data_IF_786575287477
#
_entry.id   IF_786575287477
#
_cell.length_a   1.000
_cell.length_b   1.000
_cell.length_c   1.000
_cell.angle_alpha   90.00
_cell.angle_beta   90.00
_cell.angle_gamma   90.00
#
_symmetry.space_group_name_H-M   'P 1'
#
loop_
_entity.id
_entity.type
_entity.pdbx_description
1 polymer ?
#
# COMPACT_ATOMS: atom_id res chain seq x y z
N UNK A 1 4.37 -9.73 -5.33
CA UNK A 1 3.59 -9.90 -6.10
C UNK A 1 4.02 -9.65 -7.14
N UNK A 2 4.22 -10.53 -8.33
CA UNK A 2 4.40 -9.94 -10.01
C UNK A 2 3.23 -9.35 -10.58
N UNK A 3 2.78 -8.22 -10.81
CA UNK A 3 1.50 -8.03 -11.88
C UNK A 3 2.50 -7.07 -12.76
N UNK A 4 1.96 -7.27 -14.10
CA UNK A 4 2.13 -6.51 -14.71
C UNK A 4 1.53 -5.16 -15.18
N UNK A 5 1.78 -4.04 -15.51
CA UNK A 5 0.70 -2.64 -15.95
C UNK A 5 -0.25 -2.95 -15.86
N UNK A 6 -0.44 -3.89 -17.41
CA UNK A 6 -1.30 -4.51 -18.40
C UNK A 6 -2.59 -4.84 -17.42
N UNK A 7 -2.10 -5.60 -16.33
CA UNK A 7 -3.15 -6.14 -15.26
C UNK A 7 -4.03 -5.93 -14.73
N UNK A 8 -3.64 -4.88 -14.37
CA UNK A 8 -4.50 -3.12 -13.56
C UNK A 8 -5.29 -2.86 -14.74
N UNK A 9 -4.97 -2.34 -16.38
CA UNK A 9 -5.96 -2.26 -17.23
C UNK A 9 -7.15 -2.51 -17.30
N UNK A 10 -6.71 -4.40 -17.32
CA UNK A 10 -7.73 -4.92 -17.22
C UNK A 10 -8.88 -5.88 -16.14
N UNK A 11 -8.26 -5.67 -14.96
CA UNK A 11 -9.02 -6.10 -13.75
C UNK A 11 -9.49 -5.14 -12.46
N UNK A 12 -8.93 -3.70 -12.53
CA UNK A 12 -9.63 -2.47 -11.85
C UNK A 12 -10.30 -1.36 -12.69
N UNK A 13 -11.42 -1.12 -11.52
CA UNK A 13 -11.87 0.17 -12.30
C UNK A 13 -10.81 1.28 -12.00
N UNK A 14 -10.40 1.88 -12.89
CA UNK A 14 -8.88 3.09 -12.93
C UNK A 14 -9.87 4.02 -12.95
N UNK A 15 -10.82 4.28 -13.83
CA UNK A 15 -11.74 5.52 -14.38
C UNK A 15 -12.29 6.03 -13.26
N UNK A 16 -12.40 5.07 -12.23
CA UNK A 16 -13.85 5.65 -11.25
C UNK A 16 -13.12 6.38 -10.66
N UNK A 17 -13.63 7.82 -10.27
CA UNK A 17 -13.25 8.73 -9.42
C UNK A 17 -13.26 7.99 -7.66
N UNK A 18 -12.61 7.97 -6.75
CA UNK A 18 -11.88 7.06 -5.82
C UNK A 18 -13.46 7.59 -4.65
N UNK A 19 -13.69 7.17 -4.14
CA UNK A 19 -15.11 7.58 -3.40
C UNK A 19 -15.05 8.12 -2.24
N UNK A 20 -14.98 9.52 -2.10
CA UNK A 20 -14.90 11.16 -1.22
C UNK A 20 -15.31 10.52 0.10
N UNK A 21 -16.73 9.50 -0.07
CA UNK A 21 -17.29 9.00 1.11
C UNK A 21 -16.16 8.40 1.91
N UNK A 22 -15.67 7.26 1.49
CA UNK A 22 -14.45 6.69 2.58
C UNK A 22 -13.35 7.44 2.79
N UNK A 23 -13.06 8.92 2.41
CA UNK A 23 -12.16 9.63 2.79
C UNK A 23 -12.64 10.29 4.14
N UNK A 24 -13.58 10.72 4.05
CA UNK A 24 -14.69 11.33 4.43
C UNK A 24 -14.62 10.84 6.44
N UNK A 25 -15.59 9.16 5.83
CA UNK A 25 -15.18 8.66 7.23
C UNK A 25 -13.78 7.98 7.87
N UNK A 26 -12.62 8.21 6.75
CA UNK A 26 -11.75 7.77 7.61
C UNK A 26 -11.26 9.00 7.90
N UNK A 27 -11.47 10.61 7.70
CA UNK A 27 -10.84 11.97 8.21
C UNK A 27 -12.17 11.90 9.86
N UNK A 28 -13.06 11.56 9.54
CA UNK A 28 -13.88 11.69 11.00
C UNK A 28 -13.41 10.58 11.88
N UNK A 29 -12.83 9.31 11.67
CA UNK A 29 -12.46 8.25 12.43
C UNK A 29 -11.20 8.65 12.76
N UNK A 30 -10.31 9.73 12.20
CA UNK A 30 -8.92 9.96 12.79
C UNK A 30 -9.23 11.49 13.82
N UNK A 31 -10.18 11.88 13.34
CA UNK A 31 -10.46 12.75 14.17
C UNK A 31 -11.23 12.88 15.82
N UNK A 32 -11.88 11.75 16.04
CA UNK A 32 -12.34 11.20 16.65
C UNK A 32 -11.52 10.27 17.73
N UNK A 33 -10.16 9.48 16.75
CA UNK A 33 -9.19 9.12 18.01
C UNK A 33 -8.32 9.97 18.63
N UNK A 34 -8.10 11.27 17.67
CA UNK A 34 -7.39 12.22 18.56
C UNK A 34 -7.87 12.66 19.46
N UNK A 35 -6.95 13.45 20.86
CA UNK A 35 -7.10 14.23 21.95
C UNK A 35 -7.86 15.13 21.74
N UNK A 36 -8.35 15.58 22.29
CA UNK A 36 -9.55 17.26 21.90
C UNK A 36 -8.49 18.52 21.48
N UNK A 37 -7.60 18.47 22.21
CA UNK A 37 -6.55 19.60 22.16
C UNK A 37 -5.37 19.57 20.90
N UNK A 38 -5.66 18.49 20.58
CA UNK A 38 -4.69 17.98 18.99
C UNK A 38 -5.98 17.85 17.94
N UNK A 39 -7.08 17.77 18.18
CA UNK A 39 -7.91 18.22 16.66
C UNK A 39 -7.73 19.25 15.49
N UNK A 40 -7.41 20.31 15.90
CA UNK A 40 -7.29 21.63 15.20
C UNK A 40 -5.88 21.40 14.70
N UNK A 41 -4.92 20.84 15.26
CA UNK A 41 -3.61 21.04 15.33
C UNK A 41 -2.60 19.89 14.07
N UNK A 42 -3.98 18.80 13.65
CA UNK A 42 -3.19 17.83 12.92
C UNK A 42 -3.64 18.07 11.41
N UNK A 43 -3.56 18.94 10.50
CA UNK A 43 -3.86 18.53 9.02
C UNK A 43 -3.51 17.71 8.43
N UNK A 44 -2.16 17.12 9.10
CA UNK A 44 -1.21 15.95 8.80
C UNK A 44 -1.82 14.92 8.72
N UNK A 45 -2.93 14.46 9.62
CA UNK A 45 -3.07 13.56 9.71
C UNK A 45 -4.70 13.17 9.15
N UNK A 46 -4.92 13.87 8.53
CA UNK A 46 -6.16 13.91 7.40
C UNK A 46 -5.47 13.48 6.01
N UNK A 47 -6.32 12.31 5.35
CA UNK A 47 -6.21 11.61 4.16
C UNK A 47 -6.83 13.50 3.19
N UNK A 48 -5.99 14.12 2.41
CA UNK A 48 -6.49 14.54 1.43
C UNK A 48 -7.63 14.04 0.54
N UNK A 49 -9.03 14.96 0.41
CA UNK A 49 -9.98 14.61 -0.59
C UNK A 49 -9.46 15.31 -1.94
N UNK A 50 -8.80 15.35 -1.84
CA UNK A 50 -7.76 16.01 -3.46
C UNK A 50 -7.06 14.68 -4.45
N UNK A 51 -7.90 13.69 -4.52
CA UNK A 51 -7.62 12.23 -5.19
C UNK A 51 -7.25 12.63 -6.61
N UNK A 52 -6.12 11.67 -6.42
CA UNK A 52 -5.61 11.58 -8.16
C UNK A 52 -6.67 10.60 -8.62
N UNK A 53 -6.49 10.37 -10.11
CA UNK A 53 -7.05 9.45 -10.97
C UNK A 53 -6.38 8.29 -10.60
N UNK A 54 -7.10 7.14 -10.44
CA UNK A 54 -6.87 5.83 -9.51
C UNK A 54 -5.90 5.33 -10.86
N UNK A 55 -6.36 5.19 -11.70
CA UNK A 55 -4.90 5.12 -13.42
C UNK A 55 -3.48 5.69 -13.09
N UNK A 56 -3.39 6.94 -12.54
CA UNK A 56 -2.33 7.48 -12.20
C UNK A 56 -1.36 7.44 -10.99
N UNK A 57 -2.50 6.84 -10.24
CA UNK A 57 -1.93 6.23 -9.38
C UNK A 57 -1.18 4.85 -9.22
N UNK A 58 -2.29 4.37 -9.90
CA UNK A 58 -1.63 2.67 -10.31
C UNK A 58 -0.12 2.65 -11.16
N UNK A 59 -0.23 3.73 -12.69
CA UNK A 59 1.11 3.47 -13.34
C UNK A 59 2.42 4.03 -11.91
N UNK A 60 2.08 5.06 -11.02
CA UNK A 60 3.15 5.48 -10.29
C UNK A 60 3.36 4.20 -9.44
N UNK A 61 2.39 3.43 -9.21
CA UNK A 61 2.71 1.87 -8.12
C UNK A 61 3.46 0.87 -8.86
N UNK A 62 3.50 0.83 -10.18
CA UNK A 62 3.95 -0.37 -10.68
C UNK A 62 5.03 0.04 -11.31
N UNK A 63 4.96 1.21 -12.19
CA UNK A 63 6.55 2.50 -12.93
C UNK A 63 7.30 2.10 -12.11
N UNK A 64 7.39 2.46 -11.07
CA UNK A 64 8.59 2.37 -9.66
C UNK A 64 8.77 1.69 -8.51
N UNK A 65 8.37 -0.08 -9.15
CA UNK A 65 8.46 -1.27 -8.56
C UNK A 65 10.23 -1.10 -8.23
N UNK A 66 10.54 -1.42 -9.06
CA UNK A 66 12.13 -1.60 -9.59
C UNK A 66 13.16 -0.42 -8.84
N UNK A 67 12.37 0.95 -8.02
CA UNK A 67 13.16 1.29 -7.44
C UNK A 67 13.07 1.45 -6.06
N UNK A 68 11.42 0.57 -6.03
CA UNK A 68 11.17 0.20 -4.25
C UNK A 68 12.14 -0.87 -3.34
N UNK A 69 12.28 -1.96 -4.49
CA UNK A 69 13.15 -3.06 -4.88
C UNK A 69 14.52 -2.20 -5.11
N UNK A 70 14.97 -1.68 -4.15
CA UNK A 70 16.45 -1.39 -3.66
C UNK A 70 17.64 -2.28 -4.11
N UNK A 71 18.06 -2.41 -5.57
CA UNK A 71 18.23 -3.21 -6.27
C UNK A 71 20.00 -3.99 -6.14
N UNK A 72 20.32 -2.75 -4.80
CA UNK A 72 21.93 -3.42 -4.32
C UNK A 72 21.73 -3.61 -2.81
N UNK A 73 20.10 -4.32 -2.67
CA UNK A 73 20.00 -4.82 -1.47
C UNK A 73 19.69 -6.31 -2.23
N UNK A 74 20.46 -7.36 -1.98
CA UNK A 74 20.65 -8.95 -2.69
C UNK A 74 19.57 -9.27 -1.96
N UNK A 75 18.87 -10.42 -2.70
CA UNK A 75 17.37 -10.64 -3.04
C UNK A 75 16.75 -11.62 -1.65
N UNK A 76 17.65 -11.93 -0.60
CA UNK A 76 17.99 -12.77 0.40
C UNK A 76 17.29 -11.75 1.64
N UNK A 77 17.41 -10.61 1.51
CA UNK A 77 17.16 -9.50 2.63
C UNK A 77 15.79 -9.30 2.57
N UNK A 78 14.65 -9.09 1.41
CA UNK A 78 13.83 -8.93 1.31
C UNK A 78 12.82 -9.67 1.77
N UNK A 79 13.29 -11.10 1.38
CA UNK A 79 13.12 -12.21 2.37
C UNK A 79 12.65 -12.00 3.60
N UNK A 80 13.51 -11.45 4.53
CA UNK A 80 13.81 -11.99 5.72
C UNK A 80 12.99 -10.36 6.42
N UNK A 81 13.13 -8.80 5.62
CA UNK A 81 12.78 -8.22 6.31
C UNK A 81 11.54 -7.48 6.43
N UNK A 82 10.27 -8.52 6.10
CA UNK A 82 9.00 -8.57 6.90
C UNK A 82 8.77 -9.44 7.94
N UNK A 83 9.94 -10.81 7.81
CA UNK A 83 9.10 -11.41 8.96
C UNK A 83 9.80 -11.60 10.27
N UNK A 84 9.08 -12.23 11.08
CA UNK A 84 9.58 -11.81 12.46
C UNK A 84 10.77 -12.64 12.84
N UNK A 85 11.57 -12.16 13.53
CA UNK A 85 12.95 -12.43 14.04
C UNK A 85 12.79 -13.79 14.31
N UNK A 86 13.74 -15.10 14.04
CA UNK A 86 13.10 -16.58 14.22
C UNK A 86 12.02 -17.35 13.17
N UNK A 87 11.51 -16.23 12.32
CA UNK A 87 10.65 -17.19 11.44
C UNK A 87 10.99 -18.42 10.14
N UNK A 88 10.78 -19.66 10.02
CA UNK A 88 11.27 -20.39 9.11
C UNK A 88 11.35 -19.50 8.13
N UNK A 89 11.71 -20.03 6.70
CA UNK A 89 11.71 -20.12 5.63
C UNK A 89 10.48 -20.67 4.89
N UNK A 90 9.23 -20.21 4.74
CA UNK A 90 8.18 -21.12 3.86
C UNK A 90 8.60 -21.76 2.77
N UNK A 91 9.79 -21.29 2.03
CA UNK A 91 10.20 -22.44 1.30
C UNK A 91 10.68 -23.36 1.49
N UNK A 92 11.34 -23.60 2.63
CA UNK A 92 11.90 -24.61 3.67
C UNK A 92 10.54 -25.09 3.86
N UNK A 93 9.19 -25.36 3.92
CA UNK A 93 8.52 -25.90 4.29
C UNK A 93 8.20 -26.96 3.00
N UNK A 94 8.60 -28.05 2.95
CA UNK A 94 8.96 -29.25 2.64
C UNK A 94 7.63 -30.19 2.58
N UNK A 95 6.45 -29.33 3.63
CA UNK A 95 5.42 -29.86 3.73
C UNK A 95 4.28 -29.92 2.84
N UNK A 96 4.21 -29.20 1.44
CA UNK A 96 3.57 -29.24 0.22
C UNK A 96 3.62 -30.55 -0.44
N UNK A 97 3.38 -31.62 0.44
CA UNK A 97 2.81 -32.65 -0.80
C UNK A 97 1.39 -32.44 -1.64
N UNK A 98 1.68 -32.99 -2.48
CA UNK A 98 0.87 -32.73 -4.23
C UNK A 98 -0.42 -32.18 -3.84
#
# INVERSE_FOLDING_TARGET
MNLEEEWGETNLELDKPPPLEHIREKNDMIARSLPEDMRDVTPLALLSERTRPARDAWRRSVSTKHRRINDELPRHRYLTRFRKVGSKDPRENTDREV
#
